data_IF_892184248195
#
_entry.id   IF_892184248195
#
_cell.length_a   1.000
_cell.length_b   1.000
_cell.length_c   1.000
_cell.angle_alpha   90.00
_cell.angle_beta   90.00
_cell.angle_gamma   90.00
#
_symmetry.space_group_name_H-M   'P 1'
#
loop_
_entity.id
_entity.type
_entity.pdbx_description
1 polymer ?
#
# COMPACT_ATOMS: atom_id res chain seq x y z
N UNK A 1 16.93 -25.28 -39.70
CA UNK A 1 16.36 -23.75 -39.05
C UNK A 1 16.48 -24.20 -37.74
N UNK A 2 17.65 -23.37 -37.61
CA UNK A 2 17.96 -23.58 -35.88
C UNK A 2 16.97 -22.81 -35.29
N UNK A 3 16.40 -23.27 -34.17
CA UNK A 3 15.55 -23.08 -33.29
C UNK A 3 15.94 -21.91 -31.89
N UNK A 4 15.43 -20.49 -31.83
CA UNK A 4 15.38 -19.73 -31.30
C UNK A 4 15.19 -19.81 -30.15
N UNK A 5 16.40 -19.81 -29.20
CA UNK A 5 16.34 -19.79 -27.18
C UNK A 5 15.57 -18.85 -27.32
N UNK A 6 14.73 -18.87 -25.63
CA UNK A 6 13.83 -18.04 -25.52
C UNK A 6 14.85 -17.41 -24.46
N UNK A 7 14.47 -15.58 -25.22
CA UNK A 7 15.58 -14.28 -24.08
C UNK A 7 15.43 -14.28 -22.77
N UNK A 8 16.44 -14.69 -22.06
CA UNK A 8 16.53 -14.37 -20.84
C UNK A 8 16.10 -13.11 -20.39
N UNK A 9 15.38 -12.31 -20.50
CA UNK A 9 14.78 -11.08 -19.70
C UNK A 9 15.11 -11.02 -18.09
N UNK A 10 16.15 -10.70 -17.72
CA UNK A 10 16.02 -10.02 -16.28
C UNK A 10 15.94 -8.82 -16.17
N UNK A 11 15.15 -8.24 -15.24
CA UNK A 11 14.33 -7.10 -14.91
C UNK A 11 15.41 -6.49 -14.49
N UNK A 12 15.06 -5.15 -14.77
CA UNK A 12 16.06 -4.16 -14.35
C UNK A 12 15.93 -3.77 -13.11
N UNK A 13 16.59 -3.45 -12.08
CA UNK A 13 16.87 -3.27 -10.46
C UNK A 13 15.86 -2.24 -9.93
N UNK A 14 15.50 -1.61 -10.66
CA UNK A 14 14.11 -0.33 -10.89
C UNK A 14 13.16 -0.85 -10.63
N UNK A 15 13.17 -2.40 -10.78
CA UNK A 15 11.23 -3.22 -10.83
C UNK A 15 11.33 -3.55 -9.72
N UNK A 16 12.15 -3.91 -8.87
CA UNK A 16 12.03 -4.39 -7.35
C UNK A 16 10.87 -3.62 -6.54
N UNK A 17 10.89 -2.64 -6.71
CA UNK A 17 9.30 -1.80 -6.39
C UNK A 17 7.82 -2.39 -6.72
N UNK A 18 8.42 -3.20 -8.44
CA UNK A 18 6.73 -3.05 -8.70
C UNK A 18 6.44 -4.51 -8.54
N UNK A 19 5.00 -4.90 -8.97
CA UNK A 19 4.41 -6.50 -9.26
C UNK A 19 4.54 -6.83 -11.05
N UNK A 20 4.87 -6.94 -11.78
CA UNK A 20 4.68 -7.66 -13.07
C UNK A 20 3.43 -8.60 -13.02
N UNK A 21 2.46 -8.25 -13.22
CA UNK A 21 0.98 -9.45 -13.87
C UNK A 21 0.78 -10.01 -15.14
N UNK A 22 1.61 -11.28 -15.04
CA UNK A 22 1.42 -12.26 -15.72
C UNK A 22 0.50 -13.46 -14.94
N UNK A 23 -0.92 -13.83 -15.47
CA UNK A 23 -1.40 -14.00 -14.87
C UNK A 23 -3.49 -14.59 -14.86
N UNK A 24 -3.70 -13.09 -15.06
CA UNK A 24 -5.11 -13.07 -14.79
C UNK A 24 -6.07 -13.79 -16.11
N UNK A 25 -6.79 -14.98 -15.56
CA UNK A 25 -7.54 -15.77 -16.55
C UNK A 25 -8.80 -15.33 -15.57
N UNK A 26 -9.95 -14.79 -16.29
CA UNK A 26 -11.40 -14.70 -15.76
C UNK A 26 -12.13 -15.53 -15.84
N UNK A 27 -12.01 -16.28 -14.65
CA UNK A 27 -13.08 -17.69 -14.09
C UNK A 27 -13.66 -16.96 -13.16
N UNK A 28 -13.94 -15.93 -12.41
CA UNK A 28 -14.64 -15.45 -10.69
C UNK A 28 -16.04 -15.94 -10.36
N UNK A 29 -16.44 -17.06 -11.16
CA UNK A 29 -18.43 -17.52 -10.41
C UNK A 29 -18.00 -18.72 -9.94
N UNK A 30 -17.25 -19.94 -10.32
CA UNK A 30 -17.32 -20.72 -9.63
C UNK A 30 -16.15 -21.03 -9.11
N UNK A 31 -15.39 -20.61 -8.52
CA UNK A 31 -14.69 -20.38 -7.82
C UNK A 31 -14.70 -19.94 -6.27
N UNK A 32 -16.02 -19.23 -6.10
CA UNK A 32 -16.06 -18.53 -4.78
C UNK A 32 -17.20 -19.62 -3.71
N UNK A 33 -17.58 -20.27 -4.41
CA UNK A 33 -18.45 -21.73 -3.49
C UNK A 33 -17.31 -22.70 -3.07
N UNK A 34 -15.90 -23.22 -4.08
CA UNK A 34 -15.21 -23.97 -3.54
C UNK A 34 -14.15 -23.28 -2.52
N UNK A 35 -13.76 -22.11 -2.71
CA UNK A 35 -13.12 -21.32 -2.02
C UNK A 35 -13.34 -21.46 -0.47
N UNK A 36 -15.10 -21.01 -0.07
CA UNK A 36 -15.92 -21.37 1.43
C UNK A 36 -15.18 -22.86 2.23
N UNK A 37 -15.32 -23.74 0.96
CA UNK A 37 -15.09 -24.93 1.75
C UNK A 37 -14.14 -25.48 1.95
N UNK A 38 -13.07 -24.86 0.98
CA UNK A 38 -11.38 -25.02 1.70
C UNK A 38 -10.55 -23.95 3.05
N UNK A 39 -11.77 -22.67 3.32
CA UNK A 39 -11.89 -21.97 3.87
C UNK A 39 -11.56 -22.13 5.28
N UNK A 40 -12.38 -23.41 5.53
CA UNK A 40 -12.34 -24.52 7.29
C UNK A 40 -11.21 -25.40 7.39
N UNK A 41 -10.18 -25.55 6.11
CA UNK A 41 -9.01 -25.92 6.53
C UNK A 41 -7.61 -24.77 6.84
N UNK A 42 -7.96 -23.32 6.23
CA UNK A 42 -6.98 -22.41 6.51
C UNK A 42 -7.53 -21.50 8.10
N UNK A 43 -6.70 -22.12 9.39
CA UNK A 43 -6.97 -21.61 10.46
C UNK A 43 -7.25 -20.25 10.11
N UNK A 44 -8.78 -19.13 10.87
CA UNK A 44 -8.71 -17.98 10.67
C UNK A 44 -7.38 -16.79 10.96
N UNK A 45 -7.59 -15.69 10.05
CA UNK A 45 -6.78 -14.68 9.92
C UNK A 45 -6.81 -14.43 11.27
N UNK A 46 -5.40 -14.10 12.71
CA UNK A 46 -5.46 -13.52 13.36
C UNK A 46 -6.50 -12.37 13.39
N UNK A 47 -7.11 -11.86 14.92
CA UNK A 47 -8.02 -10.51 14.83
C UNK A 47 -7.57 -9.77 15.79
N UNK A 48 -6.45 -10.54 16.88
CA UNK A 48 -5.49 -9.63 17.34
C UNK A 48 -4.46 -9.84 17.67
N UNK A 49 -3.26 -8.92 18.33
CA UNK A 49 -1.89 -9.23 18.48
C UNK A 49 -1.53 -10.26 19.15
N UNK A 50 -2.74 -10.50 20.18
CA UNK A 50 -2.77 -11.28 20.77
C UNK A 50 -2.14 -12.98 20.63
N UNK A 51 -3.13 -13.24 19.85
CA UNK A 51 -2.98 -14.23 18.66
C UNK A 51 -1.72 -14.38 17.81
N UNK A 52 -1.97 -13.40 17.14
CA UNK A 52 -0.80 -13.39 15.83
C UNK A 52 0.72 -13.76 16.77
N UNK A 53 1.46 -13.18 17.76
CA UNK A 53 2.14 -12.93 18.31
C UNK A 53 2.89 -14.15 18.78
N UNK A 54 1.77 -15.10 18.89
CA UNK A 54 2.17 -16.88 19.54
C UNK A 54 2.70 -17.22 18.41
N UNK A 55 2.29 -17.10 16.83
CA UNK A 55 2.87 -17.79 15.76
C UNK A 55 3.81 -16.94 14.71
N UNK A 56 4.88 -17.57 15.02
CA UNK A 56 6.21 -17.40 14.13
C UNK A 56 5.70 -16.16 12.76
N UNK A 57 5.44 -17.02 12.05
CA UNK A 57 4.95 -16.64 10.67
C UNK A 57 4.17 -15.08 10.55
N UNK A 58 3.56 -14.79 11.86
CA UNK A 58 2.68 -13.48 12.09
C UNK A 58 3.93 -12.46 12.19
N UNK A 59 4.72 -13.14 13.60
CA UNK A 59 6.34 -12.00 14.09
C UNK A 59 6.61 -11.59 12.77
N UNK A 60 7.14 -12.55 11.62
CA UNK A 60 7.71 -12.60 10.40
C UNK A 60 7.11 -11.37 9.87
N UNK A 61 6.06 -11.90 9.59
CA UNK A 61 5.31 -10.28 8.85
C UNK A 61 5.38 -9.12 9.64
N UNK A 62 4.83 -9.35 10.53
CA UNK A 62 5.13 -7.90 11.61
C UNK A 62 6.45 -7.65 11.43
N UNK A 63 7.53 -7.91 11.77
CA UNK A 63 8.92 -7.54 11.12
C UNK A 63 9.28 -7.28 10.41
N UNK A 64 8.76 -7.58 9.10
CA UNK A 64 8.89 -7.36 7.70
C UNK A 64 8.07 -6.03 7.50
N UNK A 65 6.76 -5.62 7.97
CA UNK A 65 6.62 -4.46 8.15
C UNK A 65 7.08 -3.41 8.88
N UNK A 66 7.57 -3.36 9.93
CA UNK A 66 8.26 -2.47 11.38
C UNK A 66 9.53 -2.16 10.04
N UNK A 67 9.97 -3.39 9.40
CA UNK A 67 11.44 -2.67 8.82
C UNK A 67 11.24 -2.05 7.60
N UNK A 68 9.59 -2.21 6.92
CA UNK A 68 9.43 -1.37 5.45
C UNK A 68 9.17 0.06 5.99
N UNK A 69 8.80 0.18 7.08
CA UNK A 69 8.01 1.94 7.71
C UNK A 69 9.81 2.72 7.80
N UNK A 70 10.30 1.67 8.71
CA UNK A 70 11.72 1.94 8.94
C UNK A 70 12.82 2.65 8.05
N UNK A 71 12.61 1.63 6.91
CA UNK A 71 13.35 1.73 5.85
C UNK A 71 13.08 3.25 4.97
N UNK A 72 11.84 3.50 4.81
CA UNK A 72 10.89 4.56 4.30
C UNK A 72 11.08 5.79 5.48
N UNK A 73 11.80 5.61 6.40
CA UNK A 73 11.65 7.03 7.27
C UNK A 73 10.43 7.23 6.99
N UNK A 74 9.28 6.68 7.66
CA UNK A 74 7.89 6.74 7.63
C UNK A 74 7.45 8.24 8.97
N UNK A 75 8.89 7.38 9.76
CA UNK A 75 8.20 8.56 11.05
C UNK A 75 9.53 8.45 11.93
N UNK A 76 9.58 9.33 13.03
CA UNK A 76 10.80 9.28 13.85
C UNK A 76 10.61 9.70 15.67
N UNK A 77 10.94 8.78 16.22
CA UNK A 77 10.09 8.89 17.93
C UNK A 77 11.36 10.45 18.73
N UNK A 78 9.99 10.95 19.05
CA UNK A 78 9.96 12.39 19.92
C UNK A 78 9.01 12.22 21.25
N UNK A 79 9.28 12.90 22.10
CA UNK A 79 8.31 13.26 23.30
C UNK A 79 7.10 13.72 21.99
N UNK A 80 5.68 13.80 22.83
CA UNK A 80 4.82 13.88 22.59
C UNK A 80 4.91 15.34 23.23
N UNK A 81 4.53 16.62 22.18
CA UNK A 81 4.17 17.86 22.52
C UNK A 81 3.14 18.28 23.32
N UNK A 82 3.20 18.97 24.64
CA UNK A 82 2.16 19.56 25.25
C UNK A 82 0.83 20.27 24.31
N UNK A 83 -0.45 19.76 24.80
CA UNK A 83 -1.37 19.74 24.28
C UNK A 83 -1.32 18.70 22.51
N UNK A 84 -0.70 18.16 22.38
CA UNK A 84 -0.84 17.14 20.70
C UNK A 84 -1.52 16.25 21.59
N UNK A 85 -2.49 15.46 20.55
CA UNK A 85 -2.95 14.15 20.97
C UNK A 85 -2.27 13.15 19.79
N UNK A 86 -2.04 11.98 20.50
CA UNK A 86 -1.26 10.68 19.96
C UNK A 86 -2.56 9.55 19.54
N UNK A 87 -2.61 9.38 17.96
CA UNK A 87 -3.26 8.76 17.38
C UNK A 87 -3.27 6.84 17.64
N UNK A 88 -4.12 6.13 18.38
CA UNK A 88 -3.59 4.64 18.61
C UNK A 88 -3.36 4.05 17.31
N UNK A 89 -2.64 2.53 17.24
CA UNK A 89 -2.58 2.01 15.75
C UNK A 89 -2.79 0.84 16.40
N UNK A 90 -2.60 -0.16 15.27
CA UNK A 90 -3.40 -1.49 15.26
C UNK A 90 -2.55 -2.41 14.24
N UNK A 91 -2.68 -3.39 14.20
CA UNK A 91 -2.27 -4.59 13.30
C UNK A 91 -3.45 -5.39 12.76
N UNK A 92 -3.33 -5.24 11.26
CA UNK A 92 -4.31 -6.23 10.46
C UNK A 92 -3.55 -7.33 9.96
N UNK A 93 -3.76 -8.55 10.15
CA UNK A 93 -3.55 -9.42 9.80
C UNK A 93 -4.47 -10.10 7.97
N UNK A 94 -3.29 -10.39 7.41
CA UNK A 94 -3.87 -11.44 5.96
C UNK A 94 -3.45 -12.91 5.57
N UNK A 95 -3.96 -13.36 5.34
CA UNK A 95 -3.26 -15.05 4.68
C UNK A 95 -3.61 -14.47 3.02
N UNK A 96 -2.83 -14.37 2.58
CA UNK A 96 -2.48 -14.31 0.91
C UNK A 96 -2.39 -15.58 0.62
N UNK A 97 -3.89 -16.11 -0.15
CA UNK A 97 -3.58 -17.40 -1.20
C UNK A 97 -3.40 -17.11 -2.54
N UNK A 98 -2.74 -18.16 -3.07
CA UNK A 98 -2.37 -18.32 -4.29
C UNK A 98 -3.99 -18.95 -5.17
N UNK A 99 -3.60 -19.00 -6.90
CA UNK A 99 -4.56 -19.37 -7.53
C UNK A 99 -5.17 -20.60 -7.23
N UNK A 100 -4.21 -21.34 -6.93
CA UNK A 100 -4.82 -23.00 -6.35
C UNK A 100 -5.04 -23.00 -4.99
N UNK A 101 -5.19 -21.70 -4.13
CA UNK A 101 -5.90 -21.65 -2.95
C UNK A 101 -5.01 -22.10 -1.88
N UNK A 102 -3.16 -22.24 -1.88
CA UNK A 102 -2.58 -22.52 -1.36
C UNK A 102 -1.85 -21.23 -0.54
N UNK A 103 -1.53 -21.05 0.77
CA UNK A 103 -0.70 -20.16 1.22
C UNK A 103 0.05 -19.52 0.42
N UNK A 104 0.00 -18.36 -0.11
CA UNK A 104 1.33 -17.28 -0.75
C UNK A 104 2.01 -16.81 0.29
N UNK A 105 1.44 -16.17 1.36
CA UNK A 105 2.23 -15.08 2.08
C UNK A 105 0.94 -14.75 3.15
N UNK A 106 1.35 -14.08 4.19
CA UNK A 106 1.26 -14.22 5.59
C UNK A 106 1.30 -12.60 5.97
N UNK A 107 0.59 -11.82 5.84
CA UNK A 107 0.26 -9.87 5.50
C UNK A 107 0.19 -9.09 6.69
N UNK A 108 0.97 -8.72 7.58
CA UNK A 108 0.86 -7.84 8.44
C UNK A 108 0.85 -6.39 8.44
N UNK A 109 0.02 -5.54 8.53
CA UNK A 109 0.43 -4.22 8.17
C UNK A 109 0.27 -3.63 9.24
N UNK A 110 0.83 -2.13 9.76
CA UNK A 110 0.34 -1.22 10.72
C UNK A 110 -0.66 -0.18 10.66
N UNK A 111 -1.62 0.38 10.68
CA UNK A 111 -2.92 0.87 10.66
C UNK A 111 -3.05 1.62 11.33
N UNK A 112 -2.56 3.07 11.62
CA UNK A 112 -3.69 4.45 12.18
C UNK A 112 -4.85 4.13 12.54
N UNK A 113 -5.51 4.49 13.42
CA UNK A 113 -6.88 4.19 13.78
C UNK A 113 -7.64 5.48 13.43
N UNK A 114 -7.48 5.93 12.20
CA UNK A 114 -7.76 7.23 11.57
C UNK A 114 -8.88 7.94 11.84
N UNK A 115 -10.22 7.00 12.31
CA UNK A 115 -11.41 7.18 12.82
C UNK A 115 -10.82 8.24 14.46
N UNK A 116 -10.11 8.11 14.79
CA UNK A 116 -10.01 8.85 16.04
C UNK A 116 -9.12 10.41 15.74
N UNK A 117 -9.01 10.63 14.12
CA UNK A 117 -8.82 11.84 13.73
C UNK A 117 -9.50 12.90 13.58
N UNK A 118 -9.45 13.95 14.11
CA UNK A 118 -10.17 15.34 14.21
C UNK A 118 -9.62 16.30 13.49
N UNK A 119 -10.73 16.81 12.32
CA UNK A 119 -10.82 17.94 11.54
C UNK A 119 -10.06 18.94 11.87
N UNK A 120 -9.14 19.78 11.41
CA UNK A 120 -8.94 21.05 11.91
C UNK A 120 -7.63 21.28 13.16
N UNK A 121 -7.04 19.60 13.57
CA UNK A 121 -5.96 19.65 14.21
C UNK A 121 -5.29 18.12 13.24
N UNK A 122 -6.28 17.14 12.93
CA UNK A 122 -4.78 16.24 12.34
C UNK A 122 -4.83 16.49 11.20
N UNK A 123 -5.92 16.81 10.49
CA UNK A 123 -6.04 17.14 8.82
C UNK A 123 -6.85 18.29 8.62
N UNK A 124 -6.59 18.34 7.45
CA UNK A 124 -7.51 19.89 7.00
C UNK A 124 -8.01 19.71 5.19
N UNK A 125 -7.35 18.67 4.85
CA UNK A 125 -7.84 18.05 3.48
C UNK A 125 -7.31 16.78 3.31
N UNK A 126 -8.60 15.77 2.90
CA UNK A 126 -8.31 14.78 2.54
C UNK A 126 -8.81 13.99 0.90
N UNK A 127 -9.47 15.09 0.57
CA UNK A 127 -9.24 14.63 -1.28
C UNK A 127 -8.36 14.57 -1.47
N UNK A 128 -8.79 12.99 -2.70
CA UNK A 128 -8.04 12.35 -3.51
C UNK A 128 -8.35 12.14 -5.04
N UNK A 129 -8.50 12.49 -5.92
CA UNK A 129 -8.71 12.13 -7.20
C UNK A 129 -9.03 10.92 -7.73
N UNK A 130 -10.02 10.15 -8.16
CA UNK A 130 -10.39 9.10 -8.26
C UNK A 130 -10.18 8.65 -9.77
N UNK A 131 -9.75 7.35 -10.50
CA UNK A 131 -9.30 7.36 -11.72
C UNK A 131 -10.82 6.60 -11.75
N UNK A 132 -11.67 7.40 -13.27
CA UNK A 132 -12.91 6.75 -13.33
C UNK A 132 -12.54 5.88 -14.81
N UNK A 133 -13.57 4.84 -14.32
CA UNK A 133 -13.57 3.39 -15.25
C UNK A 133 -13.79 3.92 -16.29
N UNK A 134 -15.26 5.01 -17.06
CA UNK A 134 -14.59 5.03 -18.52
C UNK A 134 -13.44 5.72 -19.21
N UNK A 135 -12.57 6.32 -18.66
CA UNK A 135 -11.30 7.09 -18.90
C UNK A 135 -10.22 5.69 -19.42
N UNK A 136 -10.48 5.01 -18.37
CA UNK A 136 -9.75 3.72 -17.99
C UNK A 136 -10.01 2.82 -19.16
N UNK A 137 -11.35 2.72 -19.81
CA UNK A 137 -11.91 1.63 -20.96
C UNK A 137 -11.66 2.33 -21.78
N UNK A 138 -11.63 3.95 -21.98
CA UNK A 138 -11.53 5.09 -23.12
C UNK A 138 -10.06 4.43 -24.12
N UNK A 139 -8.91 4.64 -22.64
CA UNK A 139 -7.31 4.85 -22.78
C UNK A 139 -7.31 3.37 -23.15
N UNK A 140 -8.14 1.93 -22.75
CA UNK A 140 -7.62 0.45 -23.47
C UNK A 140 -8.42 0.16 -24.75
N UNK A 141 -9.51 1.04 -25.31
CA UNK A 141 -10.01 0.76 -26.66
C UNK A 141 -8.80 1.45 -27.36
N UNK A 142 -8.08 2.71 -27.20
CA UNK A 142 -7.59 3.38 -28.32
C UNK A 142 -6.12 2.99 -28.40
N UNK A 143 -5.88 2.25 -27.08
CA UNK A 143 -4.21 1.14 -27.28
C UNK A 143 -4.54 -0.38 -27.88
N UNK A 144 -5.75 -0.73 -28.36
CA UNK A 144 -6.08 -1.50 -28.89
C UNK A 144 -6.38 -1.28 -31.08
N UNK A 145 -6.59 -0.27 -30.96
CA UNK A 145 -7.10 0.23 -32.02
C UNK A 145 -5.81 0.98 -32.55
N UNK A 146 -4.61 1.27 -32.17
CA UNK A 146 -3.25 2.25 -32.24
C UNK A 146 -2.33 0.83 -32.05
N UNK A 147 -2.23 -0.27 -31.47
CA UNK A 147 -1.42 -1.03 -31.52
C UNK A 147 -0.53 -0.94 -30.14
N UNK A 148 -0.67 -0.04 -29.34
CA UNK A 148 0.13 0.41 -27.93
C UNK A 148 0.15 -0.42 -27.43
N UNK A 149 1.62 -0.69 -26.53
CA UNK A 149 1.62 -1.31 -25.63
C UNK A 149 0.91 -0.62 -24.47
N UNK A 150 0.44 -1.36 -23.33
CA UNK A 150 -0.23 -1.16 -22.19
C UNK A 150 0.84 -2.01 -20.91
N UNK A 151 0.61 -1.23 -19.94
CA UNK A 151 2.16 -1.91 -18.62
C UNK A 151 1.43 -1.29 -17.38
N UNK A 152 1.31 -2.57 -16.48
CA UNK A 152 0.65 -2.42 -15.34
C UNK A 152 1.75 -2.20 -14.48
N UNK A 153 1.41 -1.33 -13.26
CA UNK A 153 2.30 -1.47 -12.18
C UNK A 153 1.71 -0.82 -11.01
N UNK A 154 1.89 -2.22 -10.15
CA UNK A 154 1.28 -1.92 -8.31
C UNK A 154 2.61 -1.52 -7.76
N UNK A 155 2.42 -0.57 -6.93
CA UNK A 155 3.23 0.55 -6.54
C UNK A 155 3.39 -0.24 -4.84
N UNK A 156 4.17 -1.55 -4.29
CA UNK A 156 4.51 -1.68 -3.00
C UNK A 156 4.47 -0.56 -1.78
N UNK A 157 3.56 -0.58 -0.87
CA UNK A 157 3.32 0.30 -0.16
C UNK A 157 3.24 1.81 -0.09
N UNK A 158 1.83 2.19 -1.01
CA UNK A 158 2.18 3.43 -1.91
C UNK A 158 2.06 4.70 -0.40
N UNK A 159 0.98 4.40 0.29
CA UNK A 159 1.05 5.70 1.32
C UNK A 159 2.60 5.57 1.79
N UNK A 160 3.35 4.85 2.38
CA UNK A 160 4.20 4.95 2.78
C UNK A 160 5.04 5.86 2.02
N UNK A 161 4.93 6.06 1.19
CA UNK A 161 5.63 7.12 0.15
C UNK A 161 5.38 8.72 0.35
N UNK A 162 3.97 8.99 0.46
CA UNK A 162 3.12 10.05 0.39
C UNK A 162 3.92 11.12 1.78
N UNK A 163 3.70 12.16 1.68
CA UNK A 163 4.75 12.97 2.56
C UNK A 163 3.85 13.64 3.12
N UNK A 164 3.54 14.09 4.37
CA UNK A 164 2.63 14.15 5.41
C UNK A 164 2.94 15.61 5.46
N UNK A 165 2.00 16.72 5.52
CA UNK A 165 2.08 18.38 5.88
C UNK A 165 1.87 18.47 7.12
N UNK A 166 0.89 17.84 7.87
CA UNK A 166 0.61 17.89 9.22
C UNK A 166 1.59 17.23 10.16
N UNK A 167 0.98 17.68 11.42
CA UNK A 167 2.07 17.16 12.51
C UNK A 167 1.08 15.75 13.22
N UNK A 168 1.19 14.72 12.57
CA UNK A 168 0.32 13.50 13.13
C UNK A 168 1.49 12.54 14.02
N UNK A 169 1.12 12.33 15.29
CA UNK A 169 1.55 11.53 16.18
C UNK A 169 0.72 10.04 16.40
N UNK A 170 1.77 9.20 16.28
CA UNK A 170 1.04 7.67 16.64
C UNK A 170 1.84 7.10 17.95
N UNK A 171 0.48 6.57 18.50
CA UNK A 171 1.65 5.49 19.44
C UNK A 171 2.58 4.20 19.03
N UNK A 172 3.47 3.94 19.97
CA UNK A 172 4.00 2.52 19.32
C UNK A 172 3.44 1.68 19.64
N UNK A 173 3.80 0.76 18.01
CA UNK A 173 3.00 -0.45 18.25
C UNK A 173 3.64 -1.64 19.37
N UNK A 174 2.41 -1.82 19.92
CA UNK A 174 2.61 -3.03 20.34
C UNK A 174 3.12 -4.45 20.04
N UNK A 175 4.33 -4.95 21.24
CA UNK A 175 5.21 -5.66 20.62
C UNK A 175 6.50 -4.86 20.41
N UNK A 176 6.57 -3.71 20.00
CA UNK A 176 7.86 -2.56 18.98
C UNK A 176 7.88 -1.94 20.28
N UNK A 177 7.73 -1.57 21.30
CA UNK A 177 8.19 -0.77 22.51
C UNK A 177 9.53 -0.16 22.68
N UNK A 178 10.08 0.81 22.53
CA UNK A 178 11.67 1.13 22.84
C UNK A 178 11.37 0.97 24.39
N UNK A 179 12.60 0.41 24.90
CA UNK A 179 12.95 -0.06 26.26
C UNK A 179 13.65 1.25 27.15
N UNK A 180 12.55 1.71 28.06
CA UNK A 180 12.89 3.05 29.11
C UNK A 180 11.95 3.77 27.99
N UNK A 181 11.35 3.71 26.83
CA UNK A 181 11.20 4.97 25.97
C UNK A 181 9.90 5.08 25.78
N UNK A 182 8.99 4.35 26.57
CA UNK A 182 7.66 3.44 26.65
C UNK A 182 6.71 4.62 26.49
N UNK A 183 7.06 5.84 26.58
CA UNK A 183 6.32 7.38 26.92
C UNK A 183 6.25 7.81 25.44
N UNK A 184 7.73 7.67 24.70
CA UNK A 184 7.61 8.24 23.51
C UNK A 184 6.65 8.26 22.80
N UNK A 185 6.39 9.09 21.21
CA UNK A 185 5.39 8.82 20.60
C UNK A 185 6.32 8.92 19.31
N UNK A 186 5.99 8.34 17.98
CA UNK A 186 5.94 8.44 16.67
C UNK A 186 5.80 9.22 15.71
N UNK A 187 6.33 10.41 15.65
CA UNK A 187 5.95 11.82 14.61
C UNK A 187 5.97 11.45 13.45
N UNK A 188 4.85 11.03 12.56
CA UNK A 188 4.69 10.86 10.94
C UNK A 188 5.10 11.59 10.18
N UNK A 189 6.14 11.46 9.67
CA UNK A 189 7.16 12.27 7.99
C UNK A 189 5.71 11.91 6.69
N UNK A 190 5.65 10.52 6.82
CA UNK A 190 4.88 9.97 5.66
C UNK A 190 3.89 9.02 6.34
N UNK A 191 2.67 9.37 5.00
CA UNK A 191 1.15 8.73 5.51
C UNK A 191 1.20 6.71 6.11
N UNK A 192 1.13 6.74 6.61
CA UNK A 192 0.54 5.52 7.64
C UNK A 192 -0.78 5.22 6.99
N UNK A 193 -0.78 3.65 6.78
CA UNK A 193 -2.50 3.28 6.05
C UNK A 193 -3.51 3.60 7.38
N UNK A 194 -4.30 3.98 7.17
CA UNK A 194 -5.69 4.17 7.94
C UNK A 194 -5.71 5.84 8.30
N UNK A 195 -4.86 6.42 7.87
CA UNK A 195 -4.86 8.11 8.42
C UNK A 195 -5.79 8.38 6.93
N UNK A 196 -6.82 9.22 7.25
CA UNK A 196 -8.14 10.30 6.23
C UNK A 196 -7.14 10.51 5.14
N UNK A 197 -6.05 11.13 5.40
CA UNK A 197 -5.56 12.43 4.46
C UNK A 197 -4.23 10.63 3.35
N UNK A 198 -3.99 9.86 3.73
CA UNK A 198 -2.83 8.92 3.09
C UNK A 198 -3.17 8.98 1.86
N UNK A 199 -4.61 8.83 1.21
CA UNK A 199 -4.81 8.50 -0.45
C UNK A 199 -4.52 10.08 -0.88
N UNK A 200 -4.23 11.07 -0.17
CA UNK A 200 -4.14 12.35 -0.43
C UNK A 200 -2.77 12.86 -0.95
N UNK A 201 -1.84 12.30 0.53
CA UNK A 201 -0.38 12.47 0.87
C UNK A 201 0.34 11.84 -0.64
N UNK A 202 -0.65 10.62 -1.25
CA UNK A 202 0.11 9.80 -1.82
C UNK A 202 -0.57 10.17 -3.15
N UNK A 203 -1.40 10.55 -3.58
CA UNK A 203 -1.32 11.16 -4.98
C UNK A 203 -0.47 12.37 -4.67
N UNK A 204 -0.89 13.21 -4.30
CA UNK A 204 0.38 14.61 -3.98
C UNK A 204 2.23 13.91 -4.48
N UNK A 205 2.09 13.37 -4.11
CA UNK A 205 3.59 12.05 -3.94
C UNK A 205 4.23 12.00 -5.59
N UNK A 206 2.66 11.25 -6.18
CA UNK A 206 2.95 10.51 -7.63
C UNK A 206 2.91 11.51 -9.01
N UNK A 207 1.68 12.80 -8.43
CA UNK A 207 1.63 13.88 -9.49
C UNK A 207 2.87 14.52 -9.43
N UNK A 208 3.46 15.05 -8.50
CA UNK A 208 5.06 15.95 -8.36
C UNK A 208 6.24 14.68 -8.73
N UNK A 209 6.27 14.11 -9.26
CA UNK A 209 6.72 12.74 -10.15
C UNK A 209 6.18 12.83 -11.64
N UNK A 210 5.55 12.79 -11.46
CA UNK A 210 5.11 12.55 -13.06
C UNK A 210 4.83 14.05 -13.59
N UNK A 211 4.79 15.21 -12.82
CA UNK A 211 5.42 16.57 -13.40
C UNK A 211 6.72 16.93 -13.96
N UNK A 212 7.76 16.51 -12.57
CA UNK A 212 9.23 16.54 -12.75
C UNK A 212 9.34 15.55 -14.18
N UNK A 213 8.75 14.47 -14.16
CA UNK A 213 9.12 13.87 -15.40
C UNK A 213 8.96 14.06 -16.93
N UNK A 214 8.35 15.85 -16.89
CA UNK A 214 7.62 16.07 -17.98
C UNK A 214 6.13 15.81 -18.38
N UNK A 215 5.34 14.74 -17.41
CA UNK A 215 3.74 14.71 -17.41
C UNK A 215 3.24 15.61 -17.68
N UNK A 216 1.94 15.96 -18.26
CA UNK A 216 1.22 17.21 -17.43
C UNK A 216 -0.48 16.53 -17.37
N UNK A 217 -1.15 16.73 -16.69
CA UNK A 217 -2.38 16.24 -15.97
C UNK A 217 -2.76 17.10 -16.77
N UNK A 218 -4.01 16.48 -17.27
CA UNK A 218 -5.37 16.26 -17.93
C UNK A 218 -6.74 17.20 -17.28
N UNK A 219 -7.22 18.71 -17.18
CA UNK A 219 -8.25 19.09 -16.96
C UNK A 219 -9.16 18.59 -16.48
N UNK A 220 -9.73 17.69 -17.61
CA UNK A 220 -10.92 16.85 -17.55
C UNK A 220 -10.75 15.48 -16.78
N UNK A 221 -9.68 15.29 -16.36
CA UNK A 221 -9.57 14.12 -15.45
C UNK A 221 -8.50 13.66 -15.16
N UNK A 222 -8.19 14.21 -13.30
CA UNK A 222 -7.58 14.71 -12.83
C UNK A 222 -6.42 13.33 -12.47
N UNK A 223 -6.59 12.05 -12.88
CA UNK A 223 -5.68 11.24 -12.40
C UNK A 223 -4.77 10.66 -13.76
N UNK A 224 -5.43 11.47 -14.89
CA UNK A 224 -4.82 11.38 -16.26
C UNK A 224 -3.75 11.99 -16.80
N UNK A 225 -2.59 11.59 -16.84
CA UNK A 225 -1.45 12.26 -17.01
C UNK A 225 -0.80 11.92 -18.61
N UNK A 226 -0.67 13.20 -19.22
CA UNK A 226 0.09 12.72 -20.86
C UNK A 226 1.04 13.24 -21.31
N UNK A 227 1.49 12.88 -21.81
CA UNK A 227 3.39 13.28 -22.16
C UNK A 227 3.77 12.62 -24.00
N UNK A 228 3.75 14.03 -24.56
CA UNK A 228 3.50 14.22 -25.73
C UNK A 228 5.41 14.34 -26.12
N UNK A 229 5.60 13.71 -26.71
CA UNK A 229 7.26 13.66 -26.80
C UNK A 229 7.37 14.34 -28.08
#
# INVERSE_FOLDING_TARGET
>A
SPLTEPRNRRAPRWMNDYVSGDGLSDEEEEVQTHLVLFSHVVRSDPTSFDEAIKEEKWRAAMDAEMRSIEKNGTWDLRELPKGAEKIGVKWVYKTKLNELGEVEKYKARLVAKGYAQEYGVDYEEVYAPVARMDTVQMILALTTQRGWCVFQLDVKSAFLHGKLAENVYVEQPRGYEIKNEEHMVYKLNKALYGLKQAPRAWFSRIESYFRKEGFEKEDSEQTLFTKVK
#
